data_IF_729443224756
#
_entry.id   IF_729443224756
#
_cell.length_a   1.000
_cell.length_b   1.000
_cell.length_c   1.000
_cell.angle_alpha   90.00
_cell.angle_beta   90.00
_cell.angle_gamma   90.00
#
_symmetry.space_group_name_H-M   'P 1'
#
loop_
_entity.id
_entity.type
_entity.pdbx_description
1 polymer ?
#
# COMPACT_ATOMS: atom_id res chain seq x y z
N UNK A 1 58.20 -13.35 26.13
CA UNK A 1 56.74 -13.02 26.82
C UNK A 1 55.43 -13.83 26.21
N UNK A 2 54.65 -14.77 26.76
CA UNK A 2 53.38 -15.25 26.17
C UNK A 2 52.57 -14.06 26.31
N UNK A 3 51.94 -13.84 25.05
CA UNK A 3 50.76 -12.99 24.90
C UNK A 3 49.64 -13.73 25.40
N UNK A 4 48.97 -13.53 26.57
CA UNK A 4 47.30 -13.73 27.55
C UNK A 4 46.60 -13.30 26.41
N UNK A 5 45.88 -13.91 25.19
CA UNK A 5 45.00 -13.04 24.97
C UNK A 5 43.53 -12.55 25.59
N UNK A 6 43.20 -11.55 25.16
CA UNK A 6 41.90 -10.67 26.52
C UNK A 6 41.03 -11.73 26.91
N UNK A 7 40.39 -11.68 28.26
CA UNK A 7 39.99 -12.82 28.81
C UNK A 7 38.47 -13.32 28.63
N UNK A 8 37.84 -11.92 27.94
CA UNK A 8 36.30 -12.40 26.96
C UNK A 8 36.28 -11.59 25.54
N UNK A 9 37.13 -12.26 24.60
CA UNK A 9 36.97 -12.62 23.60
C UNK A 9 35.83 -13.30 22.72
N UNK A 10 35.34 -14.67 23.23
CA UNK A 10 34.53 -14.85 23.10
C UNK A 10 33.27 -14.75 23.06
N UNK A 11 33.12 -13.81 24.65
CA UNK A 11 32.08 -13.19 24.84
C UNK A 11 31.74 -11.55 24.04
N UNK A 12 32.53 -11.27 23.80
CA UNK A 12 32.60 -9.80 22.95
C UNK A 12 32.37 -10.51 21.57
N UNK A 13 32.85 -11.65 20.64
CA UNK A 13 32.41 -12.45 19.28
C UNK A 13 30.97 -12.34 19.27
N UNK A 14 30.41 -13.38 20.33
CA UNK A 14 29.06 -13.65 21.01
C UNK A 14 28.05 -12.52 21.04
N UNK A 15 28.51 -11.24 21.41
CA UNK A 15 27.73 -9.78 21.53
C UNK A 15 27.62 -9.71 19.31
N UNK A 16 28.72 -8.91 18.98
CA UNK A 16 29.00 -9.11 17.53
C UNK A 16 28.44 -9.59 17.14
N UNK A 17 28.09 -11.02 16.97
CA UNK A 17 27.48 -11.98 16.03
C UNK A 17 26.42 -12.38 16.10
N UNK A 18 25.23 -11.83 17.50
CA UNK A 18 24.01 -11.35 17.75
C UNK A 18 23.26 -9.91 17.11
N UNK A 19 24.44 -8.81 17.37
CA UNK A 19 24.27 -7.59 16.70
C UNK A 19 24.19 -7.85 15.24
N UNK A 20 24.92 -8.20 14.44
CA UNK A 20 25.59 -8.82 13.06
C UNK A 20 24.60 -9.22 12.62
N UNK A 21 23.77 -10.44 13.14
CA UNK A 21 22.28 -11.35 13.11
C UNK A 21 20.98 -10.24 12.98
N UNK A 22 21.18 -9.57 13.76
CA UNK A 22 19.97 -8.30 14.11
C UNK A 22 20.02 -7.38 12.88
N UNK A 23 21.16 -7.27 12.30
CA UNK A 23 21.43 -6.44 11.73
C UNK A 23 20.93 -6.86 10.39
N UNK A 24 21.24 -7.70 9.79
CA UNK A 24 21.23 -9.19 8.23
C UNK A 24 19.51 -9.17 8.78
N UNK A 25 18.50 -9.31 9.18
CA UNK A 25 17.62 -9.95 9.35
C UNK A 25 16.42 -8.39 9.51
N UNK A 26 16.75 -7.42 9.87
CA UNK A 26 16.34 -6.10 9.33
C UNK A 26 16.34 -5.92 8.02
N UNK A 27 17.61 -6.04 7.16
CA UNK A 27 17.66 -5.58 5.94
C UNK A 27 17.05 -6.82 5.08
N UNK A 28 16.25 -7.67 5.07
CA UNK A 28 16.16 -9.07 4.32
C UNK A 28 14.60 -7.75 3.67
N UNK A 29 14.95 -7.82 2.24
CA UNK A 29 14.18 -6.71 1.29
C UNK A 29 12.92 -7.61 1.08
N UNK A 30 11.61 -7.15 1.74
CA UNK A 30 10.23 -7.67 1.26
C UNK A 30 10.16 -8.51 -0.28
N UNK A 31 9.74 -9.37 -0.19
CA UNK A 31 9.44 -10.08 -1.40
C UNK A 31 8.42 -9.60 -2.25
N UNK A 32 8.72 -8.69 -3.38
CA UNK A 32 8.27 -8.10 -3.88
C UNK A 32 8.40 -8.82 -5.46
N UNK A 33 6.36 -8.45 -5.98
CA UNK A 33 5.43 -9.16 -6.87
C UNK A 33 5.49 -8.04 -8.03
N UNK A 34 5.56 -8.36 -9.08
CA UNK A 34 5.01 -7.12 -9.98
C UNK A 34 4.12 -7.73 -10.32
N UNK A 35 3.41 -6.81 -10.65
CA UNK A 35 1.90 -7.33 -11.50
C UNK A 35 1.81 -7.22 -12.42
N UNK A 36 2.25 -5.68 -13.20
CA UNK A 36 2.45 -5.06 -14.10
C UNK A 36 0.88 -3.98 -13.90
N UNK A 37 0.67 -3.43 -15.50
CA UNK A 37 -0.35 -1.92 -15.43
C UNK A 37 -1.92 -2.86 -15.69
N UNK A 38 -2.73 -2.22 -14.70
CA UNK A 38 -4.23 -2.52 -14.95
C UNK A 38 -4.77 -1.60 -15.11
N UNK A 39 -5.73 -1.51 -16.07
CA UNK A 39 -6.74 0.03 -16.41
C UNK A 39 -7.85 -0.45 -15.84
N UNK A 40 -8.28 0.81 -15.22
CA UNK A 40 -9.95 0.64 -15.08
C UNK A 40 -10.75 1.05 -15.85
N UNK A 41 -11.63 0.81 -16.31
CA UNK A 41 -13.06 1.55 -17.08
C UNK A 41 -13.26 2.69 -16.02
N UNK A 42 -14.00 3.71 -17.10
CA UNK A 42 -14.49 4.84 -17.21
C UNK A 42 -15.89 4.54 -16.47
N UNK A 43 -15.85 3.79 -16.01
CA UNK A 43 -17.38 3.28 -14.90
C UNK A 43 -17.47 3.80 -13.38
N UNK A 44 -18.62 3.76 -13.25
CA UNK A 44 -18.75 4.44 -11.39
C UNK A 44 -18.07 3.62 -10.64
N UNK A 45 -18.40 2.10 -10.84
CA UNK A 45 -17.35 1.32 -9.91
C UNK A 45 -16.79 0.51 -11.01
N UNK A 46 -15.32 0.20 -10.34
CA UNK A 46 -13.86 -0.70 -11.20
C UNK A 46 -13.44 -1.51 -10.29
N UNK A 47 -13.12 -2.99 -10.80
CA UNK A 47 -12.69 -4.04 -9.70
C UNK A 47 -11.38 -4.32 -10.72
N UNK A 48 -10.38 -4.34 -9.93
CA UNK A 48 -8.88 -4.93 -10.63
C UNK A 48 -8.74 -6.34 -9.34
N UNK A 49 -8.67 -7.07 -10.06
CA UNK A 49 -8.73 -8.57 -9.93
C UNK A 49 -7.24 -9.02 -9.84
N UNK A 50 -6.68 -8.93 -8.28
CA UNK A 50 -5.47 -9.63 -8.02
C UNK A 50 -5.33 -11.04 -7.60
N UNK A 51 -5.93 -11.70 -7.06
CA UNK A 51 -5.79 -12.81 -6.10
C UNK A 51 -4.46 -12.93 -5.97
N UNK A 52 -4.07 -12.19 -4.86
CA UNK A 52 -2.48 -12.44 -3.96
C UNK A 52 -2.70 -13.02 -2.71
N UNK A 53 -1.66 -14.49 -2.36
CA UNK A 53 -2.13 -14.12 -1.00
C UNK A 53 -1.02 -13.66 -0.01
N UNK A 54 -1.13 -13.33 1.10
CA UNK A 54 -0.15 -13.17 2.27
C UNK A 54 0.99 -11.99 1.85
N UNK A 55 0.15 -10.72 1.45
CA UNK A 55 0.58 -9.33 1.17
C UNK A 55 0.41 -8.44 2.65
N UNK A 56 1.56 -7.86 3.02
CA UNK A 56 1.79 -6.88 3.99
C UNK A 56 1.33 -5.25 3.40
N UNK A 57 1.83 -4.67 1.95
CA UNK A 57 1.68 -3.56 1.12
C UNK A 57 1.36 -3.74 -0.59
N UNK A 58 0.67 -3.02 -0.60
CA UNK A 58 0.94 -2.69 -1.78
C UNK A 58 1.02 -1.49 -2.34
N UNK A 59 2.25 -0.97 -3.69
CA UNK A 59 2.06 0.15 -4.39
C UNK A 59 1.42 0.41 -5.59
N UNK A 60 0.16 1.23 -5.86
CA UNK A 60 -0.45 1.73 -6.87
C UNK A 60 0.40 3.22 -7.45
N UNK A 61 0.91 2.72 -8.78
CA UNK A 61 1.13 3.80 -9.37
C UNK A 61 0.98 4.41 -10.39
N UNK A 62 0.61 6.02 -10.93
CA UNK A 62 -0.05 6.19 -12.11
C UNK A 62 0.18 5.98 -13.12
N UNK A 63 -0.26 5.62 -14.10
CA UNK A 63 0.35 4.81 -15.14
C UNK A 63 -0.17 5.61 -16.43
N UNK A 64 -1.77 5.84 -16.57
CA UNK A 64 -2.49 6.98 -17.26
C UNK A 64 -3.53 7.72 -16.57
N UNK A 65 -3.94 8.71 -17.01
CA UNK A 65 -5.36 8.90 -16.83
C UNK A 65 -6.36 9.50 -17.54
N UNK A 66 -7.93 9.19 -17.45
CA UNK A 66 -9.06 10.12 -17.82
C UNK A 66 -8.82 11.58 -17.65
N UNK A 67 -8.07 12.36 -18.96
CA UNK A 67 -8.16 13.51 -18.88
C UNK A 67 -10.03 13.93 -19.43
N UNK A 68 -10.63 14.43 -18.54
CA UNK A 68 -12.04 15.44 -18.63
C UNK A 68 -11.89 16.88 -18.67
N UNK A 69 -10.93 17.28 -18.68
CA UNK A 69 -9.67 18.53 -18.52
C UNK A 69 -8.74 18.97 -18.37
N UNK A 70 -7.65 19.53 -18.84
CA UNK A 70 -6.54 19.60 -18.47
C UNK A 70 -6.02 20.27 -17.41
N UNK A 71 -7.17 21.12 -16.72
CA UNK A 71 -6.86 22.09 -15.88
C UNK A 71 -7.44 21.15 -14.29
N UNK A 72 -7.79 20.04 -14.58
CA UNK A 72 -8.57 19.30 -13.53
C UNK A 72 -7.49 18.50 -12.80
N UNK A 73 -7.88 18.69 -11.48
CA UNK A 73 -6.86 17.37 -10.36
C UNK A 73 -7.01 16.11 -10.53
N UNK A 74 -5.85 15.07 -10.45
CA UNK A 74 -5.81 13.66 -10.65
C UNK A 74 -6.92 13.38 -9.01
N UNK A 75 -7.50 12.20 -9.32
CA UNK A 75 -8.32 11.38 -8.31
C UNK A 75 -8.71 10.32 -8.32
N UNK A 76 -8.06 9.37 -7.47
CA UNK A 76 -8.59 8.27 -7.49
C UNK A 76 -9.90 7.28 -6.89
N UNK A 77 -10.76 8.40 -6.73
CA UNK A 77 -12.10 8.45 -6.33
C UNK A 77 -12.17 7.40 -5.21
N UNK A 78 -13.21 7.39 -4.82
CA UNK A 78 -13.27 5.94 -3.21
C UNK A 78 -12.48 4.73 -3.81
N UNK A 79 -11.26 4.03 -2.74
CA UNK A 79 -10.92 2.69 -3.49
C UNK A 79 -11.05 2.04 -2.14
N UNK A 80 -11.29 0.50 -2.05
CA UNK A 80 -11.22 -0.49 -1.20
C UNK A 80 -11.08 -1.55 -1.05
N UNK A 81 -10.24 -1.84 -0.43
CA UNK A 81 -9.08 -3.19 -0.54
C UNK A 81 -10.22 -4.32 0.00
N UNK A 82 -10.42 -5.84 -1.21
CA UNK A 82 -11.32 -6.34 -0.08
C UNK A 82 -10.69 -8.02 -0.74
N UNK A 83 -10.91 -8.72 0.27
CA UNK A 83 -9.66 -10.10 0.83
C UNK A 83 -10.26 -10.75 2.25
N UNK A 84 -9.47 -11.48 2.06
CA UNK A 84 -9.69 -12.70 3.36
C UNK A 84 -8.03 -12.29 4.29
N UNK A 85 -8.30 -12.33 5.72
CA UNK A 85 -7.54 -12.72 6.64
C UNK A 85 -6.94 -14.17 6.20
N UNK A 86 -5.50 -14.13 6.55
CA UNK A 86 -4.72 -15.56 6.53
C UNK A 86 -5.46 -16.75 6.84
N UNK A 87 -6.15 -17.14 7.99
CA UNK A 87 -6.55 -17.55 8.64
C UNK A 87 -7.77 -17.87 8.16
N UNK A 88 -8.61 -17.30 7.49
CA UNK A 88 -10.41 -17.09 6.99
C UNK A 88 -10.53 -17.39 5.26
N UNK A 89 -11.67 -18.03 5.24
CA UNK A 89 -12.38 -17.84 3.76
C UNK A 89 -13.32 -16.91 3.41
N UNK A 90 -13.62 -16.19 4.14
CA UNK A 90 -14.67 -15.09 4.49
C UNK A 90 -14.03 -13.57 3.18
N UNK A 91 -14.49 -13.61 2.52
CA UNK A 91 -14.63 -12.23 1.64
C UNK A 91 -14.97 -11.45 2.14
N UNK A 92 -14.04 -10.15 2.90
CA UNK A 92 -14.73 -8.95 3.82
C UNK A 92 -13.75 -7.86 2.94
N UNK A 93 -14.29 -6.47 3.40
CA UNK A 93 -13.49 -5.18 3.06
C UNK A 93 -11.84 -5.47 3.93
N UNK A 94 -10.80 -5.20 4.10
CA UNK A 94 -9.99 -4.92 4.02
C UNK A 94 -9.75 -3.54 5.10
N UNK A 95 -9.78 -3.73 6.76
CA UNK A 95 -8.75 -2.49 6.86
C UNK A 95 -7.47 -2.07 6.38
N UNK A 96 -7.00 -0.80 5.99
CA UNK A 96 -5.68 -0.25 6.13
C UNK A 96 -4.78 0.01 7.35
N UNK A 97 -3.92 -0.07 7.54
CA UNK A 97 -3.18 0.17 8.76
C UNK A 97 -2.84 1.82 8.75
N UNK A 98 -2.41 1.83 7.17
CA UNK A 98 -1.88 3.22 6.98
C UNK A 98 -1.71 3.75 5.25
N UNK A 99 -1.60 4.72 4.96
CA UNK A 99 -1.64 4.78 3.65
C UNK A 99 -0.43 5.76 3.37
N UNK A 100 0.81 6.04 2.56
CA UNK A 100 1.51 6.81 1.88
C UNK A 100 1.59 7.36 0.55
N UNK A 101 1.58 8.79 0.15
CA UNK A 101 1.74 8.75 -0.88
C UNK A 101 2.68 9.26 -1.49
N UNK A 102 3.47 9.33 -2.53
CA UNK A 102 5.14 9.84 -3.07
C UNK A 102 4.67 10.98 -4.08
N UNK A 103 5.30 12.05 -4.32
CA UNK A 103 5.18 13.38 -5.56
C UNK A 103 4.19 14.08 -4.93
N UNK A 104 3.59 14.84 -5.90
CA UNK A 104 2.27 15.35 -5.66
C UNK A 104 0.95 15.22 -5.30
N UNK A 105 1.02 14.18 -5.08
CA UNK A 105 -0.31 13.45 -4.52
C UNK A 105 -0.99 13.89 -2.72
N UNK A 106 -1.99 14.09 -2.54
CA UNK A 106 -2.40 13.90 -1.21
C UNK A 106 -3.44 13.35 -0.78
N UNK A 107 -3.58 12.61 0.67
CA UNK A 107 -4.65 11.33 1.43
C UNK A 107 -5.62 12.49 1.39
N UNK A 108 -6.66 12.43 0.92
CA UNK A 108 -8.26 13.01 1.37
C UNK A 108 -9.01 12.61 2.90
N UNK A 109 -8.86 11.10 2.47
CA UNK A 109 -9.50 10.48 3.82
C UNK A 109 -8.37 9.15 4.22
N UNK A 110 -8.20 9.33 5.50
CA UNK A 110 -7.45 7.66 5.70
C UNK A 110 -8.58 7.10 6.60
N UNK A 111 -8.46 5.95 5.89
CA UNK A 111 -8.76 4.75 6.77
C UNK A 111 -8.54 4.73 8.11
N UNK A 112 -8.78 4.83 8.75
CA UNK A 112 -8.97 4.76 10.26
C UNK A 112 -9.03 5.56 11.09
N UNK A 113 -10.24 5.52 11.96
CA UNK A 113 -9.69 6.18 13.65
C UNK A 113 -9.49 5.47 14.23
N UNK A 114 -8.80 5.95 15.78
CA UNK A 114 -7.84 5.04 16.58
C UNK A 114 -8.72 4.37 17.92
N UNK A 115 -10.56 4.46 17.81
CA UNK A 115 -11.02 4.70 19.38
C UNK A 115 -11.74 3.34 19.34
N UNK A 116 -11.14 2.58 20.50
CA UNK A 116 -11.77 1.24 21.16
C UNK A 116 -13.45 1.00 21.65
N UNK A 117 -13.72 1.77 20.77
CA UNK A 117 -15.45 1.57 21.26
C UNK A 117 -16.11 1.32 20.05
N UNK A 118 -15.99 0.25 19.63
CA UNK A 118 -17.51 -0.64 19.00
C UNK A 118 -18.30 -0.54 18.14
N UNK A 119 -18.09 0.71 17.16
CA UNK A 119 -18.66 1.51 15.86
C UNK A 119 -17.28 1.61 15.08
N UNK A 120 -17.23 0.80 14.18
CA UNK A 120 -15.99 1.10 13.24
C UNK A 120 -16.46 2.09 11.87
N UNK A 121 -16.42 3.10 11.34
CA UNK A 121 -16.36 3.47 10.15
C UNK A 121 -15.45 3.60 10.00
N UNK A 122 -15.33 2.33 8.85
CA UNK A 122 -14.12 2.58 7.71
C UNK A 122 -14.07 3.49 6.67
N UNK A 123 -13.75 4.81 6.47
CA UNK A 123 -13.39 5.50 5.48
C UNK A 123 -12.81 5.10 4.25
N UNK A 124 -13.22 5.05 2.65
CA UNK A 124 -12.61 4.56 1.51
C UNK A 124 -10.92 5.15 1.76
N UNK A 125 -10.39 4.55 0.98
CA UNK A 125 -8.99 5.57 0.47
C UNK A 125 -9.21 6.51 -0.87
N UNK A 126 -9.14 8.04 -0.36
CA UNK A 126 -9.39 8.88 -1.25
C UNK A 126 -8.22 10.04 -1.85
N UNK A 127 -7.57 9.49 -2.69
CA UNK A 127 -6.28 10.40 -2.90
C UNK A 127 -6.42 11.54 -3.91
N UNK A 128 -6.00 12.66 -4.43
CA UNK A 128 -6.27 13.93 -5.28
C UNK A 128 -4.90 14.28 -5.36
N UNK A 129 -3.99 14.57 -6.38
CA UNK A 129 -2.85 15.53 -6.84
C UNK A 129 -3.08 17.01 -6.10
N UNK A 130 -1.91 17.27 -6.12
CA UNK A 130 -2.14 18.86 -5.92
C UNK A 130 -1.35 19.68 -7.26
N UNK A 131 -1.46 18.72 -7.88
CA UNK A 131 -0.78 19.33 -9.61
C UNK A 131 -1.81 18.82 -10.33
N UNK A 132 -1.71 19.35 -12.35
CA UNK A 132 -2.83 18.94 -12.63
C UNK A 132 -2.44 17.18 -13.41
N UNK A 133 -0.79 17.36 -13.39
CA UNK A 133 -0.15 16.05 -13.62
C UNK A 133 -0.04 15.21 -12.87
N UNK A 134 -0.09 14.07 -12.48
CA UNK A 134 0.10 12.82 -11.66
C UNK A 134 0.57 11.65 -11.73
N UNK A 135 1.22 11.16 -13.26
CA UNK A 135 1.73 10.57 -13.55
C UNK A 135 2.97 10.20 -12.51
N UNK A 136 3.24 8.95 -12.58
CA UNK A 136 4.48 8.13 -12.14
C UNK A 136 4.32 8.59 -10.38
N UNK A 137 3.15 9.44 -9.85
CA UNK A 137 2.81 9.14 -8.50
C UNK A 137 2.64 8.01 -8.15
N UNK A 138 3.16 7.57 -6.77
CA UNK A 138 3.04 6.35 -6.26
C UNK A 138 1.99 6.44 -5.02
N UNK A 139 0.75 5.18 -4.48
CA UNK A 139 0.05 5.07 -3.37
C UNK A 139 0.07 3.62 -3.10
N UNK A 140 1.32 4.17 -1.84
CA UNK A 140 1.23 3.19 -1.01
C UNK A 140 0.45 2.77 -0.22
N UNK A 141 0.07 1.63 0.28
CA UNK A 141 -1.72 1.02 1.01
C UNK A 141 -0.58 -0.11 2.18
N UNK A 142 -0.37 0.30 3.38
CA UNK A 142 -0.32 -0.86 4.65
C UNK A 142 -1.02 -1.88 4.94
N UNK A 143 -0.97 -3.09 5.27
CA UNK A 143 -2.04 -3.90 5.82
C UNK A 143 -1.76 -3.86 7.26
N UNK A 144 -2.99 -4.14 8.21
CA UNK A 144 -2.37 -4.45 9.77
C UNK A 144 -1.53 -5.57 9.95
N UNK A 145 -1.72 -6.74 9.09
CA UNK A 145 -1.38 -7.97 8.88
C UNK A 145 -1.15 -8.71 7.44
N UNK A 146 -0.49 -9.51 7.41
CA UNK A 146 -0.55 -10.05 5.83
C UNK A 146 -1.99 -10.77 5.36
N UNK A 147 -2.34 -10.60 4.59
CA UNK A 147 -3.91 -10.67 4.39
C UNK A 147 -3.87 -11.08 2.89
N UNK A 148 -5.04 -11.58 2.58
CA UNK A 148 -5.02 -12.55 0.94
C UNK A 148 -5.82 -11.28 0.03
N UNK A 149 -5.24 -10.52 -0.75
CA UNK A 149 -6.07 -9.79 -1.89
C UNK A 149 -6.87 -10.34 -2.39
N UNK A 150 -8.12 -9.71 -2.82
CA UNK A 150 -8.88 -10.54 -4.27
C UNK A 150 -8.63 -9.48 -5.33
N UNK A 151 -9.44 -8.20 -5.13
CA UNK A 151 -9.91 -7.29 -5.50
C UNK A 151 -9.01 -5.81 -5.09
N UNK A 152 -8.99 -4.60 -5.90
CA UNK A 152 -9.08 -3.62 -5.41
C UNK A 152 -10.66 -3.22 -5.79
N UNK A 153 -11.72 -2.24 -5.36
CA UNK A 153 -12.49 -1.72 -5.70
C UNK A 153 -12.06 -0.28 -5.86
N UNK A 154 -12.70 0.62 -6.92
CA UNK A 154 -13.03 1.67 -7.36
C UNK A 154 -14.03 2.20 -7.69
N UNK A 155 -14.36 3.41 -6.65
CA UNK A 155 -15.76 3.78 -6.64
C UNK A 155 -15.73 5.50 -7.47
N UNK A 156 -16.05 5.42 -8.21
CA UNK A 156 -15.97 6.68 -8.80
C UNK A 156 -17.30 7.98 -8.90
N UNK A 157 -18.19 7.16 -8.57
CA UNK A 157 -19.48 8.10 -8.22
C UNK A 157 -19.05 9.24 -7.60
N UNK A 158 -18.13 9.27 -6.25
CA UNK A 158 -18.64 10.68 -5.46
C UNK A 158 -16.75 11.05 -6.20
N UNK A 159 -15.66 10.96 -7.57
CA UNK A 159 -15.23 11.38 -8.14
C UNK A 159 -16.02 12.75 -8.77
N UNK A 160 -15.00 14.01 -7.82
CA UNK A 160 -15.91 15.33 -8.53
C UNK A 160 -15.89 15.25 -10.40
N UNK A 161 -17.05 16.22 -10.39
CA UNK A 161 -17.30 16.55 -12.12
C UNK A 161 -15.60 17.27 -12.45
N UNK A 162 -14.78 17.73 -11.47
CA UNK A 162 -13.64 18.61 -11.44
C UNK A 162 -13.20 17.95 -11.62
N UNK A 163 -12.45 16.51 -11.06
CA UNK A 163 -11.55 15.78 -11.27
C UNK A 163 -11.32 14.38 -12.65
N UNK A 164 -9.63 14.28 -12.92
CA UNK A 164 -9.06 13.58 -13.93
C UNK A 164 -9.07 12.50 -13.15
N UNK A 165 -10.12 11.50 -13.62
CA UNK A 165 -10.02 10.21 -13.13
C UNK A 165 -8.55 9.02 -13.12
N UNK A 166 -7.89 8.70 -12.31
CA UNK A 166 -6.96 7.91 -12.82
C UNK A 166 -7.45 6.46 -13.10
N UNK A 167 -6.69 5.70 -14.71
CA UNK A 167 -7.19 5.25 -15.84
C UNK A 167 -6.85 3.70 -15.41
N UNK A 168 -5.01 4.25 -15.37
CA UNK A 168 -4.23 2.74 -15.33
C UNK A 168 -3.31 3.14 -13.91
N UNK A 169 -3.31 2.13 -13.55
CA UNK A 169 -2.31 1.56 -12.38
C UNK A 169 -1.51 0.65 -12.39
N UNK A 170 0.06 0.91 -12.15
CA UNK A 170 1.02 -0.01 -12.13
C UNK A 170 1.03 -0.78 -11.18
N UNK A 171 0.89 -2.17 -10.46
CA UNK A 171 0.60 -2.69 -9.78
C UNK A 171 1.76 -3.36 -8.84
N UNK A 172 2.38 -3.05 -7.86
CA UNK A 172 3.39 -3.96 -7.11
C UNK A 172 3.34 -4.01 -5.48
N UNK A 173 3.01 -5.87 -5.19
CA UNK A 173 3.10 -6.01 -4.46
C UNK A 173 3.90 -6.34 -3.51
N UNK A 174 3.65 -6.85 -2.19
CA UNK A 174 4.92 -7.03 -1.46
C UNK A 174 4.24 -7.92 -0.52
N UNK A 175 5.15 -9.59 -0.09
CA UNK A 175 4.60 -10.31 1.16
C UNK A 175 5.73 -10.19 2.49
#
# INVERSE_FOLDING_TARGET
>A
MKYKGPKYFYFYLTIFVFFLTLFVFQNVAPNQIALGSYTIKDETNSKIYLNLLNISKIDLEVDDIYISNQENFCSTGDVYVFGTLRNSNNLVRIRLQDVSVVGNLKINSKSATIEPTRNYEQFPLNVTSSSFDCLENTITIYFEEKINVRYLEFDNTKAGKNTNTIKTYRITAYS
#
